data_IF_520572731136
#
_entry.id   IF_520572731136
#
_cell.length_a   1.000
_cell.length_b   1.000
_cell.length_c   1.000
_cell.angle_alpha   90.00
_cell.angle_beta   90.00
_cell.angle_gamma   90.00
#
_symmetry.space_group_name_H-M   'P 1'
#
loop_
_entity.id
_entity.type
_entity.pdbx_description
1 polymer ?
#
# COMPACT_ATOMS: atom_id res chain seq x y z
N UNK A 1 -1.17 -16.99 20.27
CA UNK A 1 0.16 -16.54 19.88
C UNK A 1 1.41 -16.46 18.97
N UNK A 2 0.88 -17.57 17.78
CA UNK A 2 1.31 -18.01 16.78
C UNK A 2 0.87 -16.82 15.63
N UNK A 3 -0.35 -16.24 15.34
CA UNK A 3 -0.87 -15.64 14.42
C UNK A 3 -0.13 -14.14 14.40
N UNK A 4 0.40 -13.38 15.54
CA UNK A 4 0.78 -12.31 15.57
C UNK A 4 2.29 -12.24 15.07
N UNK A 5 3.02 -13.09 14.75
CA UNK A 5 4.35 -13.35 14.30
C UNK A 5 4.49 -13.41 13.10
N UNK A 6 3.23 -14.22 12.31
CA UNK A 6 3.05 -14.49 11.15
C UNK A 6 3.01 -12.88 10.63
N UNK A 7 2.04 -11.88 10.78
CA UNK A 7 1.94 -11.48 10.62
C UNK A 7 2.85 -9.80 10.34
N UNK A 8 3.68 -9.75 11.74
CA UNK A 8 4.75 -9.41 11.51
C UNK A 8 5.84 -9.65 10.58
N UNK A 9 5.86 -10.80 10.44
CA UNK A 9 6.84 -11.69 9.72
C UNK A 9 6.19 -11.19 8.05
N UNK A 10 4.95 -11.42 7.55
CA UNK A 10 4.59 -11.08 6.27
C UNK A 10 4.76 -9.19 6.17
N UNK A 11 4.71 -8.79 7.04
CA UNK A 11 4.72 -6.81 6.94
C UNK A 11 6.55 -6.98 6.44
N UNK A 12 7.07 -7.38 7.12
CA UNK A 12 8.57 -7.16 7.39
C UNK A 12 8.94 -7.61 5.40
N UNK A 13 8.54 -8.68 5.41
CA UNK A 13 8.67 -9.18 4.22
C UNK A 13 8.26 -8.26 2.71
N UNK A 14 7.24 -7.51 2.85
CA UNK A 14 6.93 -6.57 2.26
C UNK A 14 7.05 -5.31 2.11
N UNK A 15 8.27 -4.84 3.21
CA UNK A 15 8.73 -3.62 3.71
C UNK A 15 9.95 -3.56 3.50
N UNK A 16 10.93 -4.48 3.81
CA UNK A 16 12.24 -4.49 3.04
C UNK A 16 12.42 -4.73 1.93
N UNK A 17 12.20 -5.16 0.79
CA UNK A 17 12.27 -4.65 -0.47
C UNK A 17 12.23 -2.98 -1.07
N UNK A 18 11.02 -2.35 -0.30
CA UNK A 18 11.33 -1.38 -0.60
C UNK A 18 12.30 -0.53 0.17
N UNK A 19 12.42 -0.89 1.41
CA UNK A 19 13.38 0.05 2.42
C UNK A 19 14.79 -0.08 1.84
N UNK A 20 14.88 -1.00 0.87
CA UNK A 20 16.11 -1.57 0.54
C UNK A 20 16.52 -0.81 -0.67
N UNK A 21 15.46 -0.53 -1.46
CA UNK A 21 15.49 0.37 -3.16
C UNK A 21 16.01 1.91 -2.30
N UNK A 22 14.91 2.32 -1.18
CA UNK A 22 15.04 3.83 -0.48
C UNK A 22 16.40 3.91 -0.44
N UNK A 23 16.80 2.69 0.26
CA UNK A 23 18.50 3.42 0.96
C UNK A 23 19.51 3.20 0.00
N UNK A 24 19.51 2.11 -0.99
CA UNK A 24 19.79 2.01 -2.48
C UNK A 24 19.88 3.14 -3.10
N UNK A 25 18.70 4.05 -3.57
CA UNK A 25 18.61 5.31 -4.40
C UNK A 25 19.47 6.23 -3.25
N UNK A 26 18.79 6.53 -2.44
CA UNK A 26 19.36 7.35 -1.00
C UNK A 26 21.32 7.75 -1.02
N UNK A 27 21.90 6.32 -1.19
CA UNK A 27 23.48 6.66 -1.27
C UNK A 27 23.88 6.97 -2.53
N UNK A 28 22.92 6.42 -3.73
CA UNK A 28 23.20 7.14 -5.11
C UNK A 28 23.38 7.70 -6.06
N UNK A 29 21.80 8.38 -5.76
CA UNK A 29 21.39 8.98 -6.54
C UNK A 29 21.52 10.52 -5.73
N UNK A 30 20.70 10.28 -4.52
CA UNK A 30 19.96 11.96 -3.68
C UNK A 30 21.45 12.06 -2.61
N UNK A 31 22.64 11.60 -2.28
CA UNK A 31 22.97 11.82 -1.06
C UNK A 31 22.80 12.35 -0.43
N UNK A 32 21.41 11.70 0.96
CA UNK A 32 20.95 12.56 1.92
C UNK A 32 21.60 12.38 3.00
N UNK A 33 21.40 13.54 3.84
CA UNK A 33 22.30 13.58 5.09
C UNK A 33 21.92 12.73 5.85
N UNK A 34 22.66 12.93 6.90
CA UNK A 34 22.56 11.69 7.99
C UNK A 34 21.12 11.50 8.65
N UNK A 35 20.92 13.50 8.89
CA UNK A 35 19.35 13.04 9.67
C UNK A 35 18.56 12.86 9.07
N UNK A 36 18.20 13.09 7.29
CA UNK A 36 16.97 12.40 6.57
C UNK A 36 16.97 10.83 7.32
N UNK A 37 18.01 10.16 6.72
CA UNK A 37 18.53 8.75 6.61
C UNK A 37 18.17 8.16 8.02
N UNK A 38 18.09 8.89 9.42
CA UNK A 38 18.10 8.29 10.84
C UNK A 38 16.29 8.40 10.78
N UNK A 39 15.93 9.14 10.42
CA UNK A 39 14.53 9.34 10.43
C UNK A 39 13.33 8.88 9.19
N UNK A 40 14.13 8.48 8.43
CA UNK A 40 13.67 7.12 7.39
C UNK A 40 13.69 5.88 8.28
N UNK A 41 14.42 5.56 8.58
CA UNK A 41 15.02 4.16 9.86
C UNK A 41 13.87 4.24 10.78
N UNK A 42 13.58 5.21 11.18
CA UNK A 42 12.59 5.70 12.74
C UNK A 42 11.05 4.92 11.76
N UNK A 43 11.02 6.46 10.64
CA UNK A 43 9.75 5.79 10.37
C UNK A 43 9.52 4.77 9.63
N UNK A 44 10.98 3.43 9.02
CA UNK A 44 10.07 2.38 8.37
C UNK A 44 10.08 1.43 9.63
N UNK A 45 9.96 1.50 10.82
CA UNK A 45 10.27 0.61 12.11
C UNK A 45 8.74 1.09 12.30
N UNK A 46 8.13 2.38 12.32
CA UNK A 46 7.09 3.19 13.04
C UNK A 46 5.86 2.29 12.06
N UNK A 47 6.53 2.27 10.35
CA UNK A 47 5.45 1.72 9.54
C UNK A 47 5.25 0.19 9.57
N UNK A 48 6.59 -0.62 10.02
CA UNK A 48 6.19 -1.97 9.87
C UNK A 48 5.52 -2.09 10.92
N UNK A 49 5.27 -1.48 12.35
CA UNK A 49 4.39 -1.81 13.43
C UNK A 49 3.06 -1.06 13.01
N UNK A 50 2.97 -0.23 12.37
CA UNK A 50 1.43 0.37 12.38
C UNK A 50 0.85 -0.68 11.27
N UNK A 51 1.89 -1.10 10.04
CA UNK A 51 1.02 -1.96 9.19
C UNK A 51 1.14 -3.54 9.45
N UNK A 52 1.61 -3.79 10.74
CA UNK A 52 1.28 -5.03 11.19
C UNK A 52 0.14 -5.05 12.65
N UNK A 53 -0.10 -3.95 13.09
CA UNK A 53 -1.17 -4.29 13.71
C UNK A 53 -2.95 -3.76 12.62
N UNK A 54 -2.33 -3.19 11.64
CA UNK A 54 -3.38 -2.92 10.97
C UNK A 54 -3.84 -4.10 10.14
N UNK A 55 -3.25 -4.75 9.54
CA UNK A 55 -2.74 -6.51 9.00
C UNK A 55 -3.87 -7.42 9.93
N UNK A 56 -3.52 -7.04 11.35
CA UNK A 56 -4.15 -7.75 12.43
C UNK A 56 -5.53 -7.18 12.20
N UNK A 57 -5.73 -5.76 12.67
CA UNK A 57 -6.94 -5.52 12.79
C UNK A 57 -7.88 -5.64 11.64
N UNK A 58 -7.37 -5.35 10.55
CA UNK A 58 -8.16 -5.87 9.05
C UNK A 58 -8.93 -6.92 9.18
N UNK A 59 -7.86 -8.24 9.27
CA UNK A 59 -8.44 -9.79 9.77
C UNK A 59 -9.85 -9.65 10.33
N UNK A 60 -9.84 -8.98 11.41
CA UNK A 60 -10.85 -9.14 12.72
C UNK A 60 -11.76 -8.27 12.30
N UNK A 61 -11.73 -7.39 11.64
CA UNK A 61 -13.01 -6.41 11.37
C UNK A 61 -13.50 -6.07 9.59
N UNK A 62 -12.73 -6.30 8.93
CA UNK A 62 -13.08 -5.55 7.33
C UNK A 62 -13.10 -7.04 6.82
N UNK A 63 -12.43 -8.20 7.22
CA UNK A 63 -13.11 -9.49 6.59
C UNK A 63 -13.78 -9.95 6.32
N UNK A 64 -14.45 -10.31 7.46
CA UNK A 64 -15.58 -10.61 7.88
C UNK A 64 -16.81 -9.43 7.40
N UNK A 65 -16.73 -8.12 7.50
CA UNK A 65 -17.78 -7.22 6.79
C UNK A 65 -17.67 -7.43 5.70
N UNK A 66 -16.57 -7.50 4.79
CA UNK A 66 -16.49 -7.63 3.58
C UNK A 66 -17.14 -8.88 2.63
N UNK A 67 -17.04 -10.06 3.94
CA UNK A 67 -17.72 -11.11 2.99
C UNK A 67 -19.42 -11.38 3.68
N UNK A 68 -19.61 -10.48 4.95
CA UNK A 68 -20.73 -10.29 4.99
C UNK A 68 -21.77 -9.39 3.93
N UNK A 69 -21.09 -8.43 3.52
CA UNK A 69 -21.48 -7.34 2.62
C UNK A 69 -21.97 -8.67 1.05
N UNK A 70 -20.55 -9.28 0.94
CA UNK A 70 -20.49 -10.09 -0.29
C UNK A 70 -20.95 -11.43 -0.60
N UNK A 71 -21.83 -11.79 0.95
CA UNK A 71 -22.66 -12.53 0.57
C UNK A 71 -24.12 -12.63 0.49
N UNK A 72 -24.66 -10.99 1.23
CA UNK A 72 -26.16 -10.58 0.87
C UNK A 72 -26.09 -9.73 -0.70
N UNK A 73 -24.81 -9.35 -1.39
CA UNK A 73 -25.10 -8.47 -2.64
C UNK A 73 -24.97 -9.81 -3.63
N UNK A 74 -24.57 -11.38 -3.20
CA UNK A 74 -24.73 -12.40 -4.27
C UNK A 74 -26.28 -13.07 -4.00
N UNK A 75 -26.52 -13.11 -3.31
CA UNK A 75 -28.02 -13.67 -2.39
C UNK A 75 -29.39 -13.68 -3.54
N UNK A 76 -29.17 -12.74 -4.26
CA UNK A 76 -30.09 -11.75 -5.43
C UNK A 76 -29.74 -12.78 -6.61
N UNK A 77 -28.72 -13.41 -7.11
CA UNK A 77 -28.43 -14.39 -8.42
C UNK A 77 -27.84 -13.12 -9.11
N UNK A 78 -27.90 -11.89 -9.10
CA UNK A 78 -27.42 -11.14 -10.29
C UNK A 78 -25.62 -10.74 -10.11
N UNK A 79 -25.07 -11.49 -10.65
CA UNK A 79 -23.64 -11.60 -10.61
C UNK A 79 -22.73 -10.27 -10.77
N UNK A 80 -23.78 -9.93 -11.94
CA UNK A 80 -23.73 -8.23 -12.77
C UNK A 80 -23.35 -7.53 -11.52
N UNK A 81 -24.28 -7.44 -10.56
CA UNK A 81 -24.24 -6.09 -9.37
C UNK A 81 -22.99 -6.18 -8.36
N UNK A 82 -22.50 -7.51 -7.71
CA UNK A 82 -20.80 -7.34 -7.34
C UNK A 82 -20.15 -6.88 -8.18
N UNK A 83 -20.13 -7.29 -9.27
CA UNK A 83 -18.96 -6.80 -10.24
C UNK A 83 -19.19 -4.94 -10.77
N UNK A 84 -19.76 -4.54 -11.30
CA UNK A 84 -20.33 -3.24 -10.81
C UNK A 84 -19.67 -2.47 -10.12
N UNK A 85 -20.18 -3.10 -8.26
CA UNK A 85 -19.94 -2.25 -7.08
C UNK A 85 -18.17 -2.50 -6.94
N UNK A 86 -17.86 -3.74 -7.59
CA UNK A 86 -16.12 -3.57 -7.42
C UNK A 86 -15.18 -3.16 -7.81
N UNK A 87 -15.84 -3.01 -9.36
CA UNK A 87 -15.45 -1.93 -10.55
C UNK A 87 -15.36 -0.56 -9.97
N UNK A 88 -16.48 0.08 -9.91
CA UNK A 88 -16.62 0.92 -9.47
C UNK A 88 -15.68 1.74 -8.42
N UNK A 89 -16.13 0.96 -6.95
CA UNK A 89 -15.56 0.86 -5.80
C UNK A 89 -13.85 1.09 -5.67
N UNK A 90 -13.18 0.01 -7.04
CA UNK A 90 -11.78 -0.18 -7.20
C UNK A 90 -10.92 1.22 -8.15
N UNK A 91 -12.07 1.45 -8.96
CA UNK A 91 -11.59 2.95 -9.82
C UNK A 91 -12.04 4.19 -8.53
N UNK A 92 -12.47 4.18 -7.62
CA UNK A 92 -12.87 5.08 -6.90
C UNK A 92 -10.91 4.78 -5.89
N UNK A 93 -10.92 3.64 -5.48
CA UNK A 93 -9.76 3.99 -4.86
C UNK A 93 -7.96 4.22 -5.43
N UNK A 94 -8.45 3.39 -7.02
CA UNK A 94 -7.11 4.16 -7.47
C UNK A 94 -7.18 5.58 -8.25
N UNK A 95 -8.11 6.15 -8.12
CA UNK A 95 -8.44 7.88 -8.40
C UNK A 95 -8.06 8.43 -6.83
N UNK A 96 -8.18 7.65 -6.20
CA UNK A 96 -7.87 8.54 -4.63
C UNK A 96 -6.35 7.95 -4.29
N UNK A 97 -5.66 7.49 -4.88
CA UNK A 97 -3.96 7.09 -4.95
C UNK A 97 -3.50 8.61 -5.46
N UNK A 98 -3.16 9.44 -4.72
CA UNK A 98 -2.81 10.94 -5.09
C UNK A 98 -0.76 10.59 -5.58
N UNK A 99 -0.44 9.19 -5.33
CA UNK A 99 0.78 9.15 -5.44
C UNK A 99 1.42 8.96 -7.36
N UNK A 100 0.22 8.05 -7.41
CA UNK A 100 -0.14 7.57 -9.09
C UNK A 100 -0.28 8.73 -9.88
N UNK A 101 -1.30 10.01 -9.49
CA UNK A 101 -1.18 11.05 -10.09
C UNK A 101 0.18 12.02 -10.10
N UNK A 102 0.89 12.12 -8.76
CA UNK A 102 1.90 13.18 -9.02
C UNK A 102 2.95 12.51 -9.89
N UNK A 103 3.15 10.50 -10.32
CA UNK A 103 3.99 9.73 -11.11
C UNK A 103 3.60 10.16 -12.51
N UNK A 104 2.21 10.72 -12.74
CA UNK A 104 1.70 10.70 -14.13
C UNK A 104 1.81 11.87 -14.50
N UNK A 105 2.37 13.28 -13.31
CA UNK A 105 2.36 14.28 -13.97
C UNK A 105 4.12 14.47 -13.80
N UNK A 106 5.22 13.73 -13.27
CA UNK A 106 6.84 13.78 -13.64
C UNK A 106 7.22 12.90 -15.06
N UNK A 107 6.32 11.81 -15.56
CA UNK A 107 6.42 11.43 -16.73
C UNK A 107 6.45 12.74 -18.31
N UNK A 108 5.66 13.47 -18.45
CA UNK A 108 6.38 14.67 -19.32
C UNK A 108 7.39 15.52 -19.22
N UNK A 109 7.91 15.62 -18.05
CA UNK A 109 8.89 16.35 -17.61
C UNK A 109 10.16 16.15 -18.19
N UNK A 110 10.45 14.80 -18.33
CA UNK A 110 11.74 13.84 -18.36
C UNK A 110 11.81 14.09 -20.16
N UNK A 111 10.61 13.92 -20.46
CA UNK A 111 10.77 14.03 -22.19
C UNK A 111 11.35 15.69 -23.21
N UNK A 112 11.11 16.52 -21.61
CA UNK A 112 11.11 18.12 -22.29
C UNK A 112 13.01 18.52 -22.17
N UNK A 113 13.94 17.78 -22.07
CA UNK A 113 15.07 17.77 -21.89
C UNK A 113 15.38 16.94 -23.28
N UNK A 114 15.23 17.20 -24.21
CA UNK A 114 15.95 16.32 -25.42
C UNK A 114 15.22 16.99 -26.76
N UNK A 115 14.73 18.32 -26.86
CA UNK A 115 14.99 18.87 -28.21
C UNK A 115 15.66 20.32 -27.85
#
# INVERSE_FOLDING_TARGET
MAPILNSIKESLTSVLPIALIVILLSVTCVSLDAGVLVLFLFGTILLILGMSFFTVGSGISMEPLGDGIGKTLNRKGRWLLPLLICFVLGFFITVSEPDLQVLAEQVPTEKACKI
#
